data_IF_964585564022
#
_entry.id   IF_964585564022
#
_cell.length_a   1.000
_cell.length_b   1.000
_cell.length_c   1.000
_cell.angle_alpha   90.00
_cell.angle_beta   90.00
_cell.angle_gamma   90.00
#
_symmetry.space_group_name_H-M   'P 1'
#
loop_
_entity.id
_entity.type
_entity.pdbx_description
1 polymer ?
#
# COMPACT_ATOMS: atom_id res chain seq x y z
N UNK A 1 6.45 -6.63 -7.08
CA UNK A 1 5.09 -7.15 -7.68
C UNK A 1 5.02 -6.83 -8.74
N UNK A 2 5.03 -8.59 -9.73
CA UNK A 2 4.94 -9.22 -10.82
C UNK A 2 3.92 -8.24 -11.56
N UNK A 3 3.65 -8.00 -12.48
CA UNK A 3 2.64 -7.58 -13.57
C UNK A 3 1.88 -8.12 -13.57
N UNK A 4 0.33 -8.43 -13.26
CA UNK A 4 -0.42 -9.53 -14.01
C UNK A 4 -1.47 -9.11 -13.57
N UNK A 5 -3.14 -9.61 -14.08
CA UNK A 5 -4.26 -9.72 -13.57
C UNK A 5 -4.22 -10.06 -12.01
N UNK A 6 -4.95 -8.88 -11.58
CA UNK A 6 -5.09 -9.09 -9.96
C UNK A 6 -4.60 -8.66 -9.03
N UNK A 7 -2.78 -8.49 -9.33
CA UNK A 7 -2.08 -8.38 -8.54
C UNK A 7 -2.58 -6.78 -7.77
N UNK A 8 -3.08 -6.13 -8.01
CA UNK A 8 -3.37 -4.57 -7.45
C UNK A 8 -4.22 -4.72 -6.31
N UNK A 9 -5.35 -5.48 -6.85
CA UNK A 9 -6.21 -6.31 -5.92
C UNK A 9 -6.07 -6.73 -4.98
N UNK A 10 -4.99 -7.35 -5.01
CA UNK A 10 -4.17 -8.75 -3.94
C UNK A 10 -3.25 -7.69 -2.49
N UNK A 11 -2.77 -6.60 -3.56
CA UNK A 11 -2.35 -5.12 -2.12
C UNK A 11 -3.50 -4.13 -1.51
N UNK A 12 -4.64 -4.48 -1.96
CA UNK A 12 -5.45 -3.32 -1.57
C UNK A 12 -6.66 -4.60 -0.72
N UNK A 13 -6.47 -5.34 -0.72
CA UNK A 13 -7.41 -6.85 -0.43
C UNK A 13 -7.12 -6.22 1.78
N UNK A 14 -5.79 -6.17 2.38
CA UNK A 14 -5.59 -6.28 3.52
C UNK A 14 -6.34 -4.56 4.25
N UNK A 15 -6.12 -3.57 3.40
CA UNK A 15 -6.83 -2.17 3.94
C UNK A 15 -8.21 -2.73 4.12
N UNK A 16 -9.06 -3.16 2.97
CA UNK A 16 -10.32 -3.44 3.04
C UNK A 16 -10.61 -4.65 3.78
N UNK A 17 -10.20 -5.15 4.06
CA UNK A 17 -10.48 -6.60 5.27
C UNK A 17 -9.97 -5.79 6.60
N UNK A 18 -9.00 -4.89 6.89
CA UNK A 18 -8.94 -4.29 7.78
C UNK A 18 -9.54 -2.87 7.81
N UNK A 19 -10.73 -2.67 7.08
CA UNK A 19 -11.65 -1.28 7.35
C UNK A 19 -10.94 0.20 7.17
N UNK A 20 -9.53 -0.14 6.40
CA UNK A 20 -8.84 1.48 6.56
C UNK A 20 -8.98 1.68 4.88
N UNK A 21 -9.51 3.17 5.40
CA UNK A 21 -9.80 3.99 4.22
C UNK A 21 -8.66 4.46 3.18
N UNK A 22 -8.38 4.46 1.75
CA UNK A 22 -7.43 4.72 1.20
C UNK A 22 -8.08 6.20 0.81
N UNK A 23 -6.91 7.55 1.28
CA UNK A 23 -7.08 8.99 0.58
C UNK A 23 -6.49 8.77 -1.36
N UNK A 24 -5.82 8.02 -1.23
CA UNK A 24 -4.95 8.14 -2.51
C UNK A 24 -4.08 6.94 -3.29
N UNK A 25 -4.45 6.87 -4.66
CA UNK A 25 -3.63 5.61 -4.93
C UNK A 25 -3.09 6.04 -6.28
N UNK A 26 -1.69 5.90 -6.68
CA UNK A 26 -0.83 6.79 -7.65
C UNK A 26 -0.06 5.21 -7.84
N UNK A 27 -0.15 4.45 -9.35
CA UNK A 27 0.68 4.15 -10.00
C UNK A 27 1.78 4.77 -10.72
N UNK A 28 3.35 4.15 -10.78
CA UNK A 28 4.31 4.93 -11.59
C UNK A 28 4.96 3.83 -12.18
N UNK A 29 5.72 3.88 -13.10
CA UNK A 29 6.24 2.46 -13.86
C UNK A 29 7.66 2.98 -13.23
N UNK A 30 8.24 1.77 -13.14
CA UNK A 30 9.76 1.74 -12.59
C UNK A 30 10.92 1.95 -13.62
N UNK A 31 11.91 2.66 -13.35
CA UNK A 31 12.82 3.25 -13.84
C UNK A 31 13.94 2.38 -13.97
N UNK A 32 14.00 1.20 -13.21
CA UNK A 32 15.04 0.29 -12.92
C UNK A 32 14.70 -0.52 -13.98
N UNK A 33 13.49 -1.57 -14.24
CA UNK A 33 12.95 -2.67 -15.13
C UNK A 33 11.71 -2.93 -15.82
N UNK A 34 12.06 -2.73 -16.69
CA UNK A 34 10.46 -2.92 -17.73
C UNK A 34 9.77 -3.57 -16.70
N UNK A 35 7.99 -3.47 -17.43
CA UNK A 35 6.59 -4.12 -16.71
C UNK A 35 6.59 -4.20 -15.07
N UNK A 36 7.45 -3.39 -14.02
CA UNK A 36 7.75 -2.90 -12.52
C UNK A 36 6.70 -1.89 -12.87
N UNK A 37 5.74 -1.98 -11.62
CA UNK A 37 4.79 -1.02 -10.77
C UNK A 37 5.30 -0.50 -9.66
N UNK A 38 5.80 0.76 -9.59
CA UNK A 38 5.37 1.08 -7.87
C UNK A 38 4.30 2.06 -7.55
N UNK A 39 3.25 1.05 -6.56
CA UNK A 39 2.37 2.02 -5.91
C UNK A 39 2.19 2.95 -4.84
N UNK A 40 2.01 4.03 -4.92
CA UNK A 40 1.87 5.06 -3.69
C UNK A 40 0.83 5.33 -3.23
N UNK A 41 0.39 4.41 -2.48
CA UNK A 41 -0.85 4.73 -1.22
C UNK A 41 -0.46 5.92 -0.36
N UNK A 42 -1.77 6.26 -0.31
CA UNK A 42 -2.24 7.69 0.76
C UNK A 42 -3.17 6.73 1.66
N UNK A 43 -3.26 6.58 2.95
CA UNK A 43 -4.50 6.21 3.96
C UNK A 43 -4.26 6.83 5.16
N UNK A 44 -5.66 6.34 5.50
CA UNK A 44 -5.98 7.14 6.50
C UNK A 44 -5.49 6.40 8.19
N UNK A 45 -5.02 6.89 8.93
CA UNK A 45 -4.95 6.22 10.02
C UNK A 45 -2.79 6.34 10.21
N UNK A 46 -2.22 5.77 11.66
CA UNK A 46 -1.01 6.23 11.86
C UNK A 46 -0.79 4.66 11.88
N UNK A 47 0.68 4.60 11.49
CA UNK A 47 1.94 4.02 11.58
C UNK A 47 1.52 2.53 13.13
N UNK A 48 1.69 3.45 14.12
CA UNK A 48 1.38 3.00 15.77
C UNK A 48 -0.24 2.15 15.72
N UNK A 49 -0.89 2.41 15.26
CA UNK A 49 -2.29 2.30 15.17
C UNK A 49 -2.38 0.61 15.11
N UNK A 50 -2.67 -0.12 15.55
CA UNK A 50 -2.80 -1.63 16.13
C UNK A 50 -3.32 -2.33 14.77
N UNK A 51 -4.37 -1.54 14.17
CA UNK A 51 -5.07 -2.16 12.76
C UNK A 51 -4.12 -1.61 11.51
N UNK A 52 -3.74 -0.48 11.63
CA UNK A 52 -2.26 -0.35 10.54
C UNK A 52 -1.50 -1.31 10.48
N UNK A 53 -0.80 -1.21 11.46
CA UNK A 53 0.25 -2.07 11.95
C UNK A 53 0.22 -3.54 11.30
N UNK A 54 -1.17 -4.07 11.56
CA UNK A 54 -1.94 -5.75 10.96
C UNK A 54 -1.81 -5.60 10.04
N UNK A 55 -2.40 -4.76 9.13
CA UNK A 55 -2.77 -4.03 7.78
C UNK A 55 -1.39 -4.28 6.84
N UNK A 56 -0.39 -3.50 7.24
CA UNK A 56 1.23 -3.71 7.32
C UNK A 56 1.54 -5.31 6.66
N UNK A 57 1.42 -5.39 7.75
CA UNK A 57 1.95 -7.13 7.83
C UNK A 57 1.60 -7.55 6.65
N UNK A 58 0.18 -7.88 6.73
CA UNK A 58 -0.22 -8.20 5.73
C UNK A 58 -0.10 -7.98 4.22
N UNK A 59 -0.04 -6.84 4.16
CA UNK A 59 0.55 -6.19 2.74
C UNK A 59 2.24 -6.90 2.66
N UNK A 60 3.17 -6.78 3.55
CA UNK A 60 4.33 -7.18 2.80
C UNK A 60 4.69 -8.93 2.58
N UNK A 61 3.84 -9.22 3.05
CA UNK A 61 3.55 -10.98 2.25
C UNK A 61 3.62 -11.02 0.94
N UNK A 62 2.76 -9.88 0.15
CA UNK A 62 2.09 -9.75 -1.08
C UNK A 62 3.09 -8.82 -1.86
N UNK A 63 3.86 -8.20 -1.25
CA UNK A 63 4.51 -7.09 -1.84
C UNK A 63 6.33 -7.54 -1.94
N UNK A 64 6.76 -7.71 -3.12
CA UNK A 64 8.31 -7.59 -3.20
C UNK A 64 9.02 -6.35 -2.41
N UNK A 65 8.57 -5.69 -2.27
CA UNK A 65 9.06 -3.97 -1.34
C UNK A 65 7.80 -3.40 -0.72
N UNK A 66 7.73 -2.68 0.26
CA UNK A 66 7.00 -2.21 1.12
C UNK A 66 8.00 -1.24 1.41
N UNK A 67 7.98 0.38 1.50
CA UNK A 67 8.53 1.14 2.23
C UNK A 67 7.36 2.29 2.90
N UNK A 68 7.81 2.44 4.17
CA UNK A 68 6.34 3.54 4.82
C UNK A 68 6.91 4.56 4.62
N UNK A 69 6.79 6.17 4.37
CA UNK A 69 7.17 7.29 3.56
C UNK A 69 6.87 7.97 5.42
N UNK A 70 5.98 7.87 5.83
CA UNK A 70 5.72 8.77 7.29
C UNK A 70 4.60 8.33 7.93
N UNK A 71 3.77 9.19 8.67
CA UNK A 71 2.54 9.41 9.03
C UNK A 71 2.74 10.75 9.34
N UNK A 72 1.89 12.18 8.77
CA UNK A 72 1.72 12.97 9.36
C UNK A 72 0.37 13.44 9.63
N UNK A 73 -0.13 14.81 10.28
CA UNK A 73 -1.55 15.33 10.74
C UNK A 73 -2.38 14.82 9.33
N UNK A 74 -3.37 15.15 9.04
CA UNK A 74 -4.40 15.10 7.90
C UNK A 74 -4.49 16.89 8.15
N UNK A 75 -4.32 17.58 6.63
CA UNK A 75 -5.21 19.06 6.86
C UNK A 75 -6.65 19.05 7.61
N UNK A 76 -7.07 19.93 7.94
CA UNK A 76 -8.09 20.26 8.51
C UNK A 76 -9.05 20.41 7.27
#
# INVERSE_FOLDING_TARGET
MKDKAGALHNVLTPFKKSNINLTKIESRPSKKKAWKYYFFVDMQGHIKNKKVKGALKKLEKNCTYLKVLGSYPSEK
#
